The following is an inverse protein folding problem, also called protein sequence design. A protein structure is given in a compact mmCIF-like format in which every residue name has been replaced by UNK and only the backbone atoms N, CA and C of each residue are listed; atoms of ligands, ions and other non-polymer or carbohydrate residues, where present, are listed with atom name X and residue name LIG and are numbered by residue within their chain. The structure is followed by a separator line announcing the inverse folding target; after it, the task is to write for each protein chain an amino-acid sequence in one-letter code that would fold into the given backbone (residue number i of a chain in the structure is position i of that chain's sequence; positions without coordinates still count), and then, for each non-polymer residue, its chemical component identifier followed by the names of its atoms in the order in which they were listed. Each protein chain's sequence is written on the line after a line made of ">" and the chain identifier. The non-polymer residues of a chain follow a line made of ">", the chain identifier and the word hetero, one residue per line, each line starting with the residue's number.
data_IF_090283505065
#
_entry.id   IF_090283505065
#
_cell.length_a   1.000
_cell.length_b   1.000
_cell.length_c   1.000
_cell.angle_alpha   90.00
_cell.angle_beta   90.00
_cell.angle_gamma   90.00
#
_symmetry.space_group_name_H-M   'P 1'
#
loop_
_entity.id
_entity.type
_entity.pdbx_description
1 polymer ?
#
# COMPACT_ATOMS: atom_id res chain seq x y z
N UNK A 1 2.91 -8.11 4.17
CA UNK A 1 2.82 -7.40 3.63
C UNK A 1 2.12 -7.22 2.29
N UNK A 2 0.96 -6.82 1.16
CA UNK A 2 0.76 -7.34 -0.02
C UNK A 2 1.64 -5.53 -0.51
N UNK A 3 2.14 -5.97 -1.92
CA UNK A 3 2.62 -4.58 -2.60
C UNK A 3 2.04 -4.44 -3.67
N UNK A 4 2.16 -3.18 -4.42
CA UNK A 4 1.60 -2.82 -5.68
C UNK A 4 1.90 -3.93 -6.80
N UNK A 5 2.63 -4.64 -6.71
CA UNK A 5 3.51 -5.73 -7.88
C UNK A 5 2.57 -7.39 -7.43
N UNK A 6 1.54 -6.59 -6.82
CA UNK A 6 0.26 -7.96 -5.98
C UNK A 6 1.06 -9.07 -5.87
N UNK A 7 2.13 -8.81 -5.27
CA UNK A 7 3.10 -10.27 -3.92
C UNK A 7 2.96 -10.18 -2.72
N UNK A 8 2.48 -10.92 -1.87
CA UNK A 8 2.68 -11.13 -0.26
C UNK A 8 4.08 -11.41 -0.13
N UNK A 9 4.74 -10.19 0.70
CA UNK A 9 6.20 -10.36 1.40
C UNK A 9 5.30 -10.64 2.95
N UNK A 10 5.56 -11.65 3.74
CA UNK A 10 5.99 -12.20 4.99
C UNK A 10 6.66 -11.11 5.57
N UNK A 11 6.75 -10.56 6.54
CA UNK A 11 7.54 -9.54 7.72
C UNK A 11 7.71 -10.05 8.78
N UNK A 12 8.57 -10.39 9.70
CA UNK A 12 9.16 -10.20 11.01
C UNK A 12 8.26 -8.56 11.67
N UNK A 13 7.82 -8.40 12.94
CA UNK A 13 7.69 -7.24 14.07
C UNK A 13 9.29 -6.58 13.69
N UNK A 14 10.53 -7.18 13.55
CA UNK A 14 11.79 -6.55 13.55
C UNK A 14 11.80 -5.71 12.45
N UNK A 15 11.06 -6.54 11.04
CA UNK A 15 11.17 -5.86 9.64
C UNK A 15 10.80 -4.79 8.78
N UNK A 16 9.19 -4.85 10.11
CA UNK A 16 8.49 -3.66 9.72
C UNK A 16 9.17 -2.86 10.75
N UNK A 17 9.52 -2.87 11.72
CA UNK A 17 10.03 -1.52 12.64
C UNK A 17 11.21 -0.92 11.68
N UNK A 18 12.17 -1.86 10.91
CA UNK A 18 13.30 -1.32 10.15
C UNK A 18 12.66 -0.97 8.84
N UNK A 19 11.84 -1.03 8.40
CA UNK A 19 10.90 -0.52 7.45
C UNK A 19 10.36 0.77 7.22
N UNK A 20 9.80 1.23 8.55
CA UNK A 20 9.90 2.57 9.35
C UNK A 20 10.57 3.57 9.37
N UNK A 21 11.73 2.97 9.91
CA UNK A 21 13.11 3.62 9.99
C UNK A 21 13.44 3.78 8.94
N UNK A 22 13.78 3.38 8.03
CA UNK A 22 13.67 3.52 6.60
C UNK A 22 12.93 4.49 5.77
N UNK A 23 11.77 4.94 6.18
CA UNK A 23 11.03 5.57 5.41
C UNK A 23 11.10 6.91 6.42
N UNK A 24 12.02 7.02 7.38
CA UNK A 24 11.96 8.39 8.21
C UNK A 24 10.95 8.80 9.32
N UNK A 25 10.08 7.53 9.25
CA UNK A 25 9.05 7.64 10.61
C UNK A 25 9.46 7.49 12.08
N UNK A 26 9.69 8.19 12.55
CA UNK A 26 10.31 8.37 13.86
C UNK A 26 9.05 7.84 14.79
N UNK A 27 8.07 8.55 14.94
CA UNK A 27 7.13 8.78 15.83
C UNK A 27 5.48 7.68 15.03
N UNK A 28 5.75 6.66 15.45
CA UNK A 28 4.45 5.98 14.92
C UNK A 28 2.91 6.61 15.46
N UNK A 29 2.89 7.17 16.10
CA UNK A 29 1.95 8.03 16.81
C UNK A 29 1.34 8.99 16.25
N UNK A 30 2.00 9.83 15.68
CA UNK A 30 1.68 11.10 14.75
C UNK A 30 2.30 11.43 13.69
N UNK A 31 2.94 10.13 12.49
CA UNK A 31 3.34 10.26 11.08
C UNK A 31 2.44 9.23 10.49
N UNK A 32 2.32 7.88 10.72
CA UNK A 32 1.49 7.03 10.54
C UNK A 32 -0.10 6.66 10.55
N UNK A 33 -0.48 6.96 9.43
CA UNK A 33 -2.19 6.60 9.81
C UNK A 33 -2.60 5.32 9.65
N UNK A 34 -3.41 4.21 10.02
CA UNK A 34 -3.74 3.01 9.94
C UNK A 34 -5.18 3.19 9.30
N UNK A 35 -5.35 2.67 7.99
CA UNK A 35 -6.50 3.10 7.48
C UNK A 35 -6.96 1.06 6.92
N UNK A 36 -7.93 0.95 7.38
CA UNK A 36 -8.72 -0.39 6.97
C UNK A 36 -9.11 0.33 5.95
N UNK A 37 -9.24 -1.26 4.48
CA UNK A 37 -10.09 -0.73 3.95
C UNK A 37 -10.46 -2.01 3.37
N UNK A 38 -11.76 -1.69 2.93
CA UNK A 38 -13.07 -3.00 2.55
C UNK A 38 -12.08 -2.96 1.27
N UNK A 39 -11.84 -4.66 0.96
CA UNK A 39 -11.89 -5.50 -1.01
C UNK A 39 -13.05 -5.96 -0.96
N UNK A 40 -14.02 -4.75 -0.96
CA UNK A 40 -15.17 -6.13 -2.17
C UNK A 40 -14.76 -6.45 -3.71
N UNK A 41 -15.35 -6.55 -4.00
CA UNK A 41 -15.87 -7.39 -5.43
C UNK A 41 -15.04 -6.08 -6.56
N UNK A 42 -15.88 -5.03 -6.08
CA UNK A 42 -15.21 -3.74 -6.87
C UNK A 42 -14.18 -3.26 -6.70
N UNK A 43 -13.63 -3.10 -5.87
CA UNK A 43 -12.46 -2.92 -5.56
C UNK A 43 -11.49 -4.04 -5.93
N UNK A 44 -11.67 -5.27 -6.13
CA UNK A 44 -11.38 -6.23 -6.86
C UNK A 44 -10.79 -5.96 -8.21
N UNK A 45 -12.06 -5.86 -8.65
CA UNK A 45 -11.99 -5.67 -10.38
C UNK A 45 -11.26 -4.17 -10.72
N UNK A 46 -11.42 -3.35 -9.32
CA UNK A 46 -10.67 -2.29 -10.18
C UNK A 46 -8.68 -2.51 -9.91
N UNK A 47 -8.91 -3.16 -8.89
CA UNK A 47 -7.23 -3.38 -8.78
C UNK A 47 -6.98 -4.73 -9.98
N UNK A 48 -7.25 -5.26 -10.35
CA UNK A 48 -7.61 -6.39 -11.42
C UNK A 48 -6.98 -5.87 -12.75
N UNK A 49 -7.77 -4.51 -13.15
CA UNK A 49 -7.90 -3.57 -14.05
C UNK A 49 -6.31 -3.25 -13.97
N UNK A 50 -6.23 -2.18 -13.10
CA UNK A 50 -4.80 -1.50 -12.77
C UNK A 50 -3.75 -2.49 -12.82
N UNK A 51 -3.55 -3.52 -12.39
CA UNK A 51 -2.61 -4.32 -12.31
C UNK A 51 -1.98 -5.27 -13.23
N UNK A 52 -3.28 -5.56 -14.32
CA UNK A 52 -3.38 -6.19 -15.54
C UNK A 52 -2.91 -5.54 -17.12
N UNK A 53 -3.06 -3.44 -16.83
CA UNK A 53 -3.23 -3.25 -17.96
C UNK A 53 -2.52 -1.79 -17.43
N UNK A 54 -2.67 -0.76 -16.59
CA UNK A 54 -1.84 0.27 -16.23
C UNK A 54 -1.27 0.69 -15.42
N UNK A 55 -1.16 0.01 -14.53
CA UNK A 55 -0.26 0.67 -13.41
C UNK A 55 0.65 0.14 -12.81
N UNK A 56 2.20 0.37 -12.30
CA UNK A 56 2.95 -0.53 -11.58
C UNK A 56 3.07 -0.24 -10.41
N UNK A 57 1.41 1.14 -10.00
CA UNK A 57 1.08 1.08 -8.24
C UNK A 57 -0.31 0.95 -8.16
N UNK A 58 -1.01 -0.17 -8.53
CA UNK A 58 -2.48 -0.65 -8.26
C UNK A 58 -3.06 -0.76 -6.99
N UNK A 59 -2.27 -0.77 -6.11
CA UNK A 59 -2.73 -1.03 -4.62
C UNK A 59 -2.92 0.79 -3.79
N UNK A 60 -1.59 1.41 -4.65
CA UNK A 60 -1.88 2.74 -4.34
C UNK A 60 -2.49 3.89 -5.18
N UNK A 61 -2.97 3.58 -6.28
CA UNK A 61 -4.43 4.12 -7.20
C UNK A 61 -5.10 3.99 -6.45
N UNK A 62 -5.91 2.78 -6.10
CA UNK A 62 -7.18 1.92 -5.73
C UNK A 62 -7.34 2.58 -4.35
N UNK A 63 -6.43 2.77 -3.56
CA UNK A 63 -6.90 2.73 -1.97
C UNK A 63 -6.68 4.16 -1.54
N UNK A 64 -5.67 4.44 -1.92
CA UNK A 64 -4.85 6.10 -1.91
C UNK A 64 -4.77 7.11 -2.96
N UNK A 65 -5.48 6.60 -3.80
CA UNK A 65 -5.68 7.65 -5.05
C UNK A 65 -4.51 8.47 -5.71
N UNK A 66 -4.84 8.40 -7.11
CA UNK A 66 -3.46 8.75 -7.87
C UNK A 66 -2.73 10.24 -6.83
N UNK A 67 -1.81 10.39 -5.95
CA UNK A 67 -1.59 11.32 -5.40
C UNK A 67 -0.54 11.93 -6.75
N UNK A 68 -1.22 12.47 -8.12
CA UNK A 68 -0.51 13.69 -8.65
C UNK A 68 -0.08 14.35 -8.19
N UNK A 69 1.24 14.68 -8.04
CA UNK A 69 1.86 16.16 -7.67
C UNK A 69 1.72 16.22 -9.16
N UNK A 70 1.51 17.52 -8.80
CA UNK A 70 1.44 18.66 -9.74
C UNK A 70 3.03 18.88 -9.82
#
# INVERSE_FOLDING_TARGET
>A
MVTDALVVKPLSTMSIVDLLNKSNINEVGGELEEKVVDSTMREGLKLLINASLQSKTALTNVFLGNTGKA
#
